data_IF_403852533674
#
_entry.id   IF_403852533674
#
_cell.length_a   1.000
_cell.length_b   1.000
_cell.length_c   1.000
_cell.angle_alpha   90.00
_cell.angle_beta   90.00
_cell.angle_gamma   90.00
#
_symmetry.space_group_name_H-M   'P 1'
#
loop_
_entity.id
_entity.type
_entity.pdbx_description
1 polymer ?
#
# COMPACT_ATOMS: atom_id res chain seq x y z
N UNK A 1 10.13 2.71 -26.24
CA UNK A 1 9.83 1.03 -25.95
C UNK A 1 10.32 0.83 -24.96
N UNK A 2 11.43 0.73 -23.96
CA UNK A 2 11.80 0.82 -22.69
C UNK A 2 10.58 0.36 -21.89
N UNK A 3 10.28 1.40 -21.16
CA UNK A 3 8.90 1.42 -20.56
C UNK A 3 7.81 0.82 -20.92
N UNK A 4 7.26 0.74 -21.87
CA UNK A 4 6.30 -0.30 -22.24
C UNK A 4 6.69 -1.65 -22.30
N UNK A 5 8.37 -1.93 -22.34
CA UNK A 5 8.53 -3.57 -22.00
C UNK A 5 8.84 -3.82 -20.08
N UNK A 6 8.86 -2.98 -19.66
CA UNK A 6 9.00 -2.79 -18.38
C UNK A 6 7.52 -2.60 -17.40
N UNK A 7 7.10 -2.03 -17.81
CA UNK A 7 5.54 -2.07 -17.47
C UNK A 7 4.74 -3.55 -17.64
N UNK A 8 4.63 -4.17 -19.16
CA UNK A 8 4.28 -5.38 -19.06
C UNK A 8 4.85 -6.30 -18.36
N UNK A 9 6.14 -6.27 -18.37
CA UNK A 9 7.08 -7.26 -17.27
C UNK A 9 6.49 -7.33 -15.82
N UNK A 10 6.43 -6.06 -15.23
CA UNK A 10 5.98 -5.97 -14.31
C UNK A 10 4.82 -6.13 -13.86
N UNK A 11 3.44 -5.71 -14.67
CA UNK A 11 2.32 -6.42 -14.54
C UNK A 11 2.27 -8.13 -14.57
N UNK A 12 2.98 -8.59 -15.81
CA UNK A 12 2.84 -9.76 -15.71
C UNK A 12 2.98 -9.85 -14.24
N UNK A 13 4.41 -9.83 -13.73
CA UNK A 13 4.59 -10.17 -12.47
C UNK A 13 3.69 -10.49 -11.44
N UNK A 14 3.10 -9.10 -11.24
CA UNK A 14 1.82 -9.30 -10.03
C UNK A 14 0.84 -10.43 -10.36
N UNK A 15 0.45 -10.54 -11.63
CA UNK A 15 -0.72 -11.62 -12.05
C UNK A 15 -0.05 -13.18 -12.00
N UNK A 16 1.56 -13.28 -12.21
CA UNK A 16 1.80 -14.95 -12.28
C UNK A 16 1.35 -15.78 -11.52
N UNK A 17 2.00 -15.55 -10.23
CA UNK A 17 1.63 -16.47 -8.86
C UNK A 17 0.18 -15.78 -8.72
N UNK A 18 -0.90 -15.44 -8.38
CA UNK A 18 -2.56 -15.68 -8.32
C UNK A 18 -2.44 -14.80 -7.28
N UNK A 19 -1.72 -14.36 -6.51
CA UNK A 19 -1.51 -13.84 -5.13
C UNK A 19 -2.09 -12.37 -4.85
N UNK A 20 -2.03 -11.60 -5.94
CA UNK A 20 -2.47 -10.54 -5.79
C UNK A 20 -4.34 -10.77 -6.14
N UNK A 21 -4.93 -10.96 -7.36
CA UNK A 21 -6.13 -11.36 -7.38
C UNK A 21 -6.64 -12.12 -6.62
N UNK A 22 -5.93 -13.50 -5.64
CA UNK A 22 -6.42 -14.43 -4.75
C UNK A 22 -6.75 -13.71 -3.49
N UNK A 23 -5.98 -12.17 -3.14
CA UNK A 23 -6.24 -11.38 -1.76
C UNK A 23 -7.06 -10.68 -2.11
N UNK A 24 -7.23 -9.74 -3.28
CA UNK A 24 -8.04 -8.85 -3.57
C UNK A 24 -10.08 -9.87 -3.15
N UNK A 25 -10.12 -11.18 -3.98
CA UNK A 25 -11.23 -11.92 -3.94
C UNK A 25 -11.06 -12.32 -2.36
N UNK A 26 -10.13 -12.68 -1.52
CA UNK A 26 -10.73 -13.24 -0.34
C UNK A 26 -11.24 -12.12 0.82
N UNK A 27 -10.44 -10.98 0.50
CA UNK A 27 -10.90 -9.58 1.01
C UNK A 27 -12.30 -9.14 0.72
N UNK A 28 -12.62 -9.40 -0.45
CA UNK A 28 -14.09 -8.99 -1.01
C UNK A 28 -15.40 -10.32 -0.71
N UNK A 29 -14.84 -11.24 -0.55
CA UNK A 29 -15.76 -12.33 0.38
C UNK A 29 -15.82 -12.26 1.68
N UNK A 30 -14.79 -12.24 2.44
CA UNK A 30 -14.72 -11.74 3.66
C UNK A 30 -15.45 -10.28 4.48
N UNK A 31 -15.44 -9.48 3.76
CA UNK A 31 -16.20 -7.94 3.87
C UNK A 31 -17.54 -8.63 3.36
N UNK A 32 -17.90 -9.27 2.67
CA UNK A 32 -19.28 -9.46 2.36
C UNK A 32 -19.81 -10.57 3.57
N UNK A 33 -18.68 -11.45 3.91
CA UNK A 33 -19.36 -12.63 5.29
C UNK A 33 -19.31 -11.62 6.34
N UNK A 34 -18.45 -10.91 6.83
CA UNK A 34 -18.65 -9.81 8.08
C UNK A 34 -19.86 -9.08 8.01
N UNK A 35 -20.02 -8.30 6.75
CA UNK A 35 -21.54 -7.56 6.68
C UNK A 35 -22.29 -8.40 7.43
N UNK A 36 -22.82 -9.58 6.84
CA UNK A 36 -23.94 -10.74 7.05
C UNK A 36 -23.92 -10.99 8.67
N UNK A 37 -22.56 -11.25 9.18
CA UNK A 37 -22.62 -12.11 10.16
C UNK A 37 -22.43 -10.68 11.54
N UNK A 38 -22.01 -9.70 11.38
CA UNK A 38 -21.78 -8.81 12.42
C UNK A 38 -22.65 -7.53 12.12
N UNK A 39 -23.81 -7.53 11.26
CA UNK A 39 -24.31 -5.84 11.23
C UNK A 39 -23.37 -5.00 11.54
N UNK A 40 -22.33 -4.56 10.77
CA UNK A 40 -21.42 -3.82 11.13
C UNK A 40 -21.84 -2.02 10.94
N UNK A 41 -21.12 -0.86 11.61
CA UNK A 41 -22.07 0.39 11.25
C UNK A 41 -21.39 0.96 9.82
N UNK A 42 -21.81 1.94 9.51
CA UNK A 42 -21.05 2.21 7.40
C UNK A 42 -19.86 2.84 8.34
N UNK A 43 -19.34 3.32 9.85
CA UNK A 43 -18.21 3.80 10.15
C UNK A 43 -17.18 2.87 10.54
N UNK A 44 -17.59 1.62 10.46
CA UNK A 44 -16.68 -0.05 11.24
C UNK A 44 -16.40 -0.33 9.70
N UNK A 45 -17.49 -0.69 8.69
CA UNK A 45 -17.77 -0.61 7.60
C UNK A 45 -16.28 -0.15 6.63
N UNK A 46 -16.19 1.32 7.17
CA UNK A 46 -15.20 1.37 6.18
C UNK A 46 -13.53 1.77 6.69
N UNK A 47 -13.63 1.54 7.83
CA UNK A 47 -12.55 1.21 8.90
C UNK A 47 -11.87 -0.25 8.49
N UNK A 48 -12.89 -1.05 8.39
CA UNK A 48 -12.24 -2.60 7.74
C UNK A 48 -11.61 -2.20 6.32
N UNK A 49 -12.33 -1.61 5.68
CA UNK A 49 -12.58 -1.37 3.88
C UNK A 49 -11.04 -0.73 4.05
N UNK A 50 -10.53 -0.09 4.81
CA UNK A 50 -8.85 1.15 4.81
C UNK A 50 -8.04 -0.22 5.37
N UNK A 51 -8.13 -1.19 6.46
CA UNK A 51 -7.31 -1.87 6.79
C UNK A 51 -6.75 -2.75 5.77
N UNK A 52 -7.90 -3.19 5.09
CA UNK A 52 -8.35 -4.35 3.85
C UNK A 52 -7.41 -3.67 2.43
N UNK A 53 -7.92 -2.45 2.23
CA UNK A 53 -6.47 -1.85 0.79
C UNK A 53 -5.29 -2.23 1.34
N UNK A 54 -4.85 -1.40 2.71
CA UNK A 54 -3.61 -1.16 3.29
C UNK A 54 -2.96 -3.13 3.48
N UNK A 55 -3.42 -4.20 3.61
CA UNK A 55 -3.33 -5.20 3.76
C UNK A 55 -2.62 -5.66 2.38
N UNK A 56 -3.65 -5.85 1.43
CA UNK A 56 -4.13 -5.83 0.08
C UNK A 56 -2.58 -5.51 -0.76
N UNK A 57 -2.58 -4.14 -0.61
CA UNK A 57 -1.51 -3.28 -1.12
C UNK A 57 -0.03 -3.67 -0.77
N UNK A 58 -0.01 -4.04 1.00
CA UNK A 58 1.64 -3.95 1.26
C UNK A 58 1.98 -5.50 0.89
N UNK A 59 0.59 -6.63 1.13
CA UNK A 59 1.29 -8.41 0.96
C UNK A 59 1.39 -8.19 -0.71
N UNK A 60 1.13 -7.57 -1.61
CA UNK A 60 0.91 -7.73 -2.97
C UNK A 60 2.35 -6.52 -3.34
N UNK A 61 2.76 -5.49 -2.80
CA UNK A 61 4.07 -5.15 -3.20
C UNK A 61 5.61 -5.77 -2.85
N UNK A 62 5.22 -6.46 -1.41
CA UNK A 62 5.97 -7.42 -1.19
C UNK A 62 6.19 -8.59 -1.94
N UNK A 63 5.45 -9.32 -2.43
CA UNK A 63 5.70 -10.12 -3.48
C UNK A 63 6.07 -10.14 -4.66
N UNK A 64 5.87 -8.71 -4.88
CA UNK A 64 5.99 -8.43 -6.17
C UNK A 64 7.98 -7.93 -6.24
N UNK A 65 8.22 -7.23 -5.35
CA UNK A 65 9.52 -6.48 -5.25
C UNK A 65 10.53 -7.75 -4.74
N UNK A 66 10.20 -9.20 -3.87
CA UNK A 66 10.90 -10.30 -3.95
C UNK A 66 11.10 -10.49 -5.10
N UNK A 67 9.77 -11.01 -5.72
CA UNK A 67 9.95 -11.99 -7.12
C UNK A 67 10.75 -10.96 -8.16
N UNK A 68 10.55 -9.74 -8.38
CA UNK A 68 11.29 -9.19 -9.13
C UNK A 68 12.77 -8.86 -8.80
N UNK A 69 13.28 -8.81 -7.31
CA UNK A 69 14.50 -9.36 -7.28
C UNK A 69 15.31 -10.77 -7.90
N UNK A 70 14.43 -11.64 -8.28
CA UNK A 70 15.03 -12.83 -8.31
C UNK A 70 14.91 -13.42 -9.86
N UNK A 71 13.76 -12.45 -10.59
CA UNK A 71 13.20 -13.55 -12.00
C UNK A 71 13.88 -11.94 -12.88
N UNK A 72 14.44 -10.54 -11.86
CA UNK A 72 14.04 -9.27 -13.26
C UNK A 72 15.81 -9.21 -13.30
N UNK A 73 16.17 -10.02 -12.99
CA UNK A 73 18.59 -9.41 -12.65
C UNK A 73 18.91 -9.03 -14.53
N UNK A 74 18.46 -10.05 -15.43
CA UNK A 74 19.14 -9.85 -16.73
C UNK A 74 18.48 -8.33 -17.41
N UNK A 75 17.28 -8.17 -16.95
CA UNK A 75 16.06 -7.39 -17.32
C UNK A 75 16.42 -6.10 -16.99
N UNK A 76 16.83 -5.64 -15.78
CA UNK A 76 17.72 -4.72 -15.09
C UNK A 76 19.16 -4.37 -15.28
N UNK A 77 19.72 -5.30 -15.93
CA UNK A 77 20.83 -5.45 -16.75
C UNK A 77 20.86 -4.73 -17.71
N UNK A 78 19.83 -5.25 -18.63
CA UNK A 78 19.55 -4.67 -20.03
C UNK A 78 18.90 -3.50 -20.21
N UNK A 79 18.52 -2.97 -19.17
CA UNK A 79 18.05 -1.57 -19.39
C UNK A 79 18.85 -0.21 -18.72
N UNK A 80 20.05 -1.10 -18.61
CA UNK A 80 20.98 0.18 -17.40
C UNK A 80 20.54 1.31 -16.91
N UNK A 81 19.51 1.51 -16.43
CA UNK A 81 19.19 2.94 -15.85
C UNK A 81 18.20 2.03 -14.46
N UNK A 82 18.98 2.60 -13.22
CA UNK A 82 18.37 2.10 -12.12
C UNK A 82 17.16 3.10 -11.92
N UNK A 83 17.58 4.56 -11.81
CA UNK A 83 16.38 5.52 -11.86
C UNK A 83 15.43 5.14 -12.38
N UNK A 84 15.03 4.58 -13.94
CA UNK A 84 14.17 4.26 -14.82
C UNK A 84 13.05 3.14 -14.44
N UNK A 85 14.39 1.60 -13.67
CA UNK A 85 13.90 0.63 -13.54
C UNK A 85 12.92 0.85 -12.49
N UNK A 86 13.72 2.13 -11.06
CA UNK A 86 13.13 2.10 -9.82
C UNK A 86 11.25 2.69 -10.09
N UNK A 87 11.39 3.73 -10.67
CA UNK A 87 10.19 5.11 -11.33
C UNK A 87 8.99 3.80 -11.85
N UNK A 88 9.49 2.32 -12.46
CA UNK A 88 8.45 1.81 -13.26
C UNK A 88 8.50 0.78 -12.25
N UNK A 89 8.99 0.29 -11.21
CA UNK A 89 8.13 -0.23 -10.13
C UNK A 89 7.20 0.39 -9.56
N UNK A 90 7.97 1.51 -8.96
CA UNK A 90 6.79 2.04 -8.25
C UNK A 90 5.33 2.61 -9.07
N UNK A 91 5.49 3.12 -10.33
CA UNK A 91 4.45 3.14 -10.81
C UNK A 91 3.63 2.04 -10.95
N UNK A 92 3.85 0.79 -11.09
CA UNK A 92 3.66 -0.70 -11.39
C UNK A 92 2.39 -0.58 -10.56
N UNK A 93 3.41 -0.10 -9.12
CA UNK A 93 3.02 -0.34 -7.42
C UNK A 93 1.72 0.46 -7.55
N UNK A 94 1.95 1.66 -7.49
CA UNK A 94 0.88 2.77 -7.92
C UNK A 94 -0.72 2.53 -8.76
N UNK A 95 -0.60 1.76 -9.78
CA UNK A 95 -1.54 1.46 -10.24
C UNK A 95 -2.34 0.50 -10.05
N UNK A 96 -1.82 -0.10 -9.25
CA UNK A 96 -2.38 -1.93 -8.82
C UNK A 96 -3.21 -1.46 -7.44
N UNK A 97 -2.36 -0.34 -6.53
CA UNK A 97 -3.27 0.25 -5.67
C UNK A 97 -4.31 1.11 -5.80
N UNK A 98 -4.14 1.41 -6.79
CA UNK A 98 -5.26 2.42 -7.45
C UNK A 98 -6.41 1.29 -7.79
N UNK A 99 -6.22 0.43 -8.73
CA UNK A 99 -7.35 -0.14 -9.43
C UNK A 99 -7.25 -1.12 -8.01
N UNK A 100 -6.72 -1.52 -6.89
CA UNK A 100 -7.32 -2.24 -5.49
C UNK A 100 -8.45 -1.35 -4.77
N UNK A 101 -7.85 -0.26 -4.93
CA UNK A 101 -9.12 0.55 -3.90
C UNK A 101 -10.57 1.01 -4.19
N UNK A 102 -9.98 0.87 -5.92
CA UNK A 102 -11.06 1.03 -6.89
C UNK A 102 -12.38 -0.33 -6.73
N UNK A 103 -11.40 -1.34 -7.13
CA UNK A 103 -12.55 -2.17 -6.72
C UNK A 103 -12.88 -2.22 -5.53
N UNK A 104 -12.25 -2.67 -4.58
CA UNK A 104 -12.71 -2.74 -3.44
C UNK A 104 -13.78 -1.72 -2.73
N UNK A 105 -13.97 -0.90 -3.63
CA UNK A 105 -14.50 0.42 -3.26
C UNK A 105 -16.32 0.36 -4.04
N UNK A 106 -15.78 -0.13 -5.15
CA UNK A 106 -16.91 -0.48 -6.05
C UNK A 106 -18.20 -1.97 -5.54
N UNK A 107 -17.59 -2.73 -5.03
CA UNK A 107 -17.94 -3.80 -4.04
C UNK A 107 -18.22 -3.79 -3.50
N UNK A 108 -17.90 -3.03 -1.97
CA UNK A 108 -18.14 -2.94 -0.54
C UNK A 108 -19.55 -2.14 -0.89
N UNK A 109 -20.38 -2.53 -0.38
CA UNK A 109 -21.94 -2.23 -0.10
C UNK A 109 -21.80 -0.87 0.48
N UNK A 110 -20.92 -0.18 0.94
CA UNK A 110 -20.78 1.27 2.28
C UNK A 110 -20.98 2.23 1.36
N UNK A 111 -21.33 2.61 -0.15
CA UNK A 111 -20.55 3.70 -0.75
C UNK A 111 -22.19 4.11 -1.46
N UNK A 112 -23.11 4.94 -1.18
CA UNK A 112 -23.85 5.76 -1.92
C UNK A 112 -23.31 6.68 -3.21
N UNK A 113 -23.90 7.52 -3.90
CA UNK A 113 -23.29 8.12 -5.26
C UNK A 113 -21.93 8.93 -4.99
N UNK A 114 -22.04 9.58 -3.87
CA UNK A 114 -20.45 10.49 -3.36
C UNK A 114 -19.34 9.63 -3.04
N UNK A 115 -19.66 8.45 -3.58
CA UNK A 115 -18.59 7.27 -3.46
C UNK A 115 -17.39 7.38 -4.07
N UNK A 116 -17.19 8.07 -4.93
CA UNK A 116 -15.71 8.53 -5.85
C UNK A 116 -14.63 9.01 -5.04
N UNK A 117 -15.28 10.14 -3.73
CA UNK A 117 -14.55 10.80 -2.98
C UNK A 117 -13.55 9.59 -1.88
N UNK A 118 -14.35 8.68 -1.63
CA UNK A 118 -13.76 7.75 -0.98
C UNK A 118 -12.48 6.84 -1.41
N UNK A 119 -12.46 6.69 -2.44
CA UNK A 119 -11.51 6.13 -3.61
C UNK A 119 -9.89 6.74 -3.13
N UNK A 120 -10.12 8.18 -3.20
CA UNK A 120 -8.93 8.48 -2.67
C UNK A 120 -8.32 8.33 -1.53
N UNK A 121 -8.44 8.50 0.12
CA UNK A 121 -8.12 8.27 0.91
C UNK A 121 -7.81 6.66 0.98
N UNK A 122 -8.28 5.59 0.47
CA UNK A 122 -8.33 4.56 0.16
C UNK A 122 -6.86 3.98 -0.91
N UNK A 123 -7.02 4.52 -1.93
CA UNK A 123 -6.00 4.31 -2.33
C UNK A 123 -4.68 5.40 -1.97
N UNK A 124 -4.77 6.26 -0.90
CA UNK A 124 -3.57 6.94 -0.57
C UNK A 124 -2.85 5.69 0.43
N UNK A 125 -4.16 5.16 1.36
CA UNK A 125 -3.65 4.12 2.13
C UNK A 125 -3.04 2.96 1.43
N UNK A 126 -3.35 2.74 0.56
CA UNK A 126 -2.96 1.85 -0.40
C UNK A 126 -0.96 2.07 -0.38
N UNK A 127 -1.14 2.89 -1.44
CA UNK A 127 0.28 3.81 -1.16
C UNK A 127 1.11 3.91 0.25
N UNK A 128 0.39 3.54 1.14
CA UNK A 128 1.03 3.96 2.14
C UNK A 128 2.23 1.94 2.59
N UNK A 129 1.11 1.21 2.59
CA UNK A 129 1.59 -0.26 2.31
C UNK A 129 2.75 -0.10 1.04
N UNK A 130 2.60 0.16 0.00
CA UNK A 130 3.78 0.32 -0.82
C UNK A 130 4.95 1.36 -0.23
N UNK A 131 4.65 1.96 0.02
CA UNK A 131 5.97 2.68 0.84
C UNK A 131 6.64 1.92 1.95
N UNK A 132 5.96 1.46 2.86
CA UNK A 132 6.43 0.40 3.59
C UNK A 132 6.77 -0.81 3.07
N UNK A 133 6.61 -1.05 1.94
CA UNK A 133 7.03 -2.31 1.27
C UNK A 133 8.52 -1.97 0.41
N UNK A 134 8.74 -0.87 0.05
CA UNK A 134 10.02 -0.14 -0.53
C UNK A 134 10.76 -0.13 0.47
N UNK A 135 10.92 0.55 1.39
CA UNK A 135 11.58 0.65 2.60
C UNK A 135 12.62 -0.65 3.15
N UNK A 136 11.61 -1.61 3.17
CA UNK A 136 11.91 -2.77 3.55
C UNK A 136 12.76 -3.70 2.60
N UNK A 137 12.39 -3.87 1.25
CA UNK A 137 12.99 -4.23 0.36
C UNK A 137 13.99 -4.63 -0.03
N UNK A 138 15.38 -3.86 0.65
CA UNK A 138 16.76 -4.07 0.92
C UNK A 138 17.34 -5.06 1.82
N UNK A 139 15.86 -5.50 2.55
CA UNK A 139 16.09 -6.66 3.57
C UNK A 139 15.45 -7.73 3.61
N UNK A 140 14.89 -7.87 2.20
CA UNK A 140 14.48 -8.92 1.96
C UNK A 140 15.54 -10.44 1.95
N UNK A 141 16.37 -9.95 0.70
CA UNK A 141 17.41 -11.11 0.33
C UNK A 141 18.58 -11.47 1.43
N UNK A 142 18.67 -10.17 2.04
CA UNK A 142 19.76 -10.52 2.96
C UNK A 142 19.62 -10.94 4.20
N UNK A 143 18.31 -10.08 4.92
CA UNK A 143 18.05 -10.50 6.30
C UNK A 143 16.17 -10.58 6.16
N UNK A 144 16.26 -11.55 5.84
CA UNK A 144 14.17 -11.94 5.52
C UNK A 144 13.90 -11.94 6.88
N UNK A 145 14.36 -12.00 8.07
CA UNK A 145 14.06 -12.00 9.48
C UNK A 145 13.89 -10.75 9.84
N UNK A 146 14.99 -9.67 9.38
CA UNK A 146 15.01 -8.33 10.06
C UNK A 146 13.81 -7.29 9.03
N UNK A 147 13.75 -8.04 7.99
CA UNK A 147 12.70 -7.29 6.98
C UNK A 147 11.47 -7.47 7.73
N UNK A 148 10.74 -8.95 7.78
CA UNK A 148 9.24 -9.32 8.76
C UNK A 148 9.36 -8.58 9.80
N UNK A 149 10.18 -8.07 10.56
CA UNK A 149 10.21 -7.99 11.60
C UNK A 149 9.74 -6.39 11.73
N UNK A 150 10.79 -5.79 10.94
CA UNK A 150 10.76 -4.52 10.48
C UNK A 150 9.07 -4.21 10.38
N UNK A 151 8.77 -4.97 9.14
CA UNK A 151 6.82 -5.02 8.21
C UNK A 151 6.18 -4.93 9.45
N UNK A 152 6.22 -5.62 10.98
CA UNK A 152 5.22 -5.68 11.92
C UNK A 152 5.23 -4.54 12.58
N UNK A 153 6.61 -3.91 13.20
CA UNK A 153 6.90 -2.88 13.79
C UNK A 153 6.05 -1.58 12.96
N UNK A 154 6.10 -1.42 11.39
CA UNK A 154 5.40 -0.56 10.52
C UNK A 154 3.98 -0.16 10.45
N UNK A 155 3.50 -1.60 10.59
CA UNK A 155 2.46 -2.18 10.74
C UNK A 155 1.42 -1.86 12.11
N UNK A 156 2.52 -2.14 12.60
CA UNK A 156 1.52 -1.64 14.06
C UNK A 156 1.58 -0.01 14.25
N UNK A 157 2.67 0.57 14.18
CA UNK A 157 3.10 2.08 14.03
C UNK A 157 1.40 2.54 13.18
N UNK A 158 1.33 1.83 12.10
CA UNK A 158 0.31 2.47 11.40
C UNK A 158 -1.02 2.48 12.00
N UNK A 159 -1.13 1.12 12.31
CA UNK A 159 -2.86 1.31 12.92
C UNK A 159 -3.07 1.42 14.40
N UNK A 160 -1.82 1.92 15.01
CA UNK A 160 -1.69 1.92 16.47
C UNK A 160 -1.74 3.75 16.81
N UNK A 161 -0.92 4.25 15.93
CA UNK A 161 -0.96 5.80 15.91
C UNK A 161 -1.99 6.80 15.99
N UNK A 162 -2.99 6.70 17.16
CA UNK A 162 -3.86 7.66 16.94
C UNK A 162 -4.63 7.15 18.37
N UNK A 163 -4.23 6.08 19.27
CA UNK A 163 -4.86 5.99 20.55
C UNK A 163 -3.62 6.42 21.66
N UNK A 164 -2.42 6.74 21.87
CA UNK A 164 -1.71 7.02 22.72
C UNK A 164 -0.95 8.44 22.26
N UNK A 165 -1.15 8.83 23.63
CA UNK A 165 -0.94 10.18 24.31
C UNK A 165 0.45 10.74 23.96
N UNK A 166 1.58 9.68 23.60
CA UNK A 166 2.72 9.62 23.85
C UNK A 166 3.24 9.85 22.44
N UNK A 167 2.79 9.24 21.22
CA UNK A 167 2.40 9.36 19.82
C UNK A 167 2.04 10.86 19.14
N UNK A 168 1.57 11.77 20.28
CA UNK A 168 1.21 13.03 19.15
C UNK A 168 2.60 13.69 18.91
N UNK A 169 3.71 13.68 19.59
CA UNK A 169 4.21 14.05 19.34
C UNK A 169 5.22 14.34 17.98
N UNK A 170 5.32 12.90 17.60
CA UNK A 170 5.84 12.01 16.69
C UNK A 170 4.78 11.62 15.63
N UNK A 171 3.55 12.02 15.42
CA UNK A 171 2.51 11.84 14.69
C UNK A 171 2.83 12.26 13.05
N UNK A 172 4.09 13.06 13.04
CA UNK A 172 3.94 13.52 11.63
C UNK A 172 5.16 12.06 10.85
N UNK A 173 5.73 11.43 11.74
CA UNK A 173 6.86 10.31 11.15
C UNK A 173 6.00 8.74 11.23
N UNK A 174 4.65 9.06 11.82
CA UNK A 174 3.64 7.77 11.87
C UNK A 174 2.86 7.30 10.60
N UNK A 175 2.80 6.07 9.97
CA UNK A 175 2.23 6.15 9.00
C UNK A 175 0.81 6.66 9.35
N UNK A 176 -0.53 7.40 8.74
CA UNK A 176 -1.80 7.88 9.37
C UNK A 176 -2.58 7.33 8.43
N UNK A 177 -2.35 5.57 8.91
CA UNK A 177 -3.44 4.94 8.35
C UNK A 177 -4.63 5.01 9.18
N UNK A 178 -4.07 4.39 10.80
CA UNK A 178 -5.48 4.81 11.31
C UNK A 178 -5.90 6.61 12.33
N UNK A 179 -5.01 7.21 11.80
CA UNK A 179 -6.20 8.88 11.37
C UNK A 179 -7.01 9.02 10.32
N UNK A 180 -6.89 7.96 9.30
CA UNK A 180 -7.89 7.53 8.46
C UNK A 180 -9.20 7.06 8.95
N UNK A 181 -8.96 6.24 10.25
CA UNK A 181 -10.37 5.54 10.49
C UNK A 181 -10.75 6.57 11.74
N UNK A 182 -10.14 6.52 12.39
CA UNK A 182 -10.55 7.89 13.41
C UNK A 182 -11.65 8.99 13.13
N UNK A 183 -11.23 9.57 12.19
CA UNK A 183 -11.88 10.99 11.91
C UNK A 183 -12.42 10.86 10.80
N UNK A 184 -12.60 9.49 10.37
CA UNK A 184 -13.97 9.04 9.66
C UNK A 184 -15.38 8.90 10.80
N UNK A 185 -14.87 7.96 11.91
CA UNK A 185 -15.48 7.24 12.52
C UNK A 185 -15.93 8.89 13.54
N UNK A 186 -15.22 9.41 14.12
CA UNK A 186 -15.80 11.24 14.40
C UNK A 186 -16.35 11.87 13.83
N UNK A 187 -16.29 12.24 12.45
CA UNK A 187 -16.48 13.18 11.88
C UNK A 187 -18.15 12.77 10.66
N UNK A 188 -17.87 11.23 10.57
CA UNK A 188 -18.85 11.03 9.57
C UNK A 188 -18.58 11.95 7.92
N UNK A 189 -17.62 12.47 7.56
CA UNK A 189 -17.37 13.19 6.59
C UNK A 189 -16.41 12.79 5.65
N UNK A 190 -17.04 12.73 4.57
CA UNK A 190 -15.42 11.82 3.60
C UNK A 190 -14.51 13.09 3.39
N UNK A 191 -15.37 14.46 3.05
CA UNK A 191 -14.23 15.77 3.44
C UNK A 191 -13.43 16.02 4.17
N UNK A 192 -13.60 15.70 5.42
CA UNK A 192 -12.80 15.78 6.55
C UNK A 192 -11.74 14.80 6.62
N UNK A 193 -11.48 13.55 5.27
CA UNK A 193 -10.31 12.62 4.96
C UNK A 193 -9.28 13.34 4.45
N UNK A 194 -9.27 14.33 3.32
CA UNK A 194 -8.44 14.69 2.14
C UNK A 194 -7.57 15.19 2.70
N UNK A 195 -7.29 16.07 3.80
CA UNK A 195 -5.81 16.38 4.45
C UNK A 195 -4.94 15.59 4.78
N UNK A 196 -5.81 14.55 5.27
CA UNK A 196 -5.06 12.93 6.23
C UNK A 196 -4.59 12.43 4.77
N UNK A 197 -5.38 12.43 3.52
CA UNK A 197 -4.83 11.57 2.30
C UNK A 197 -4.01 12.41 1.96
N UNK A 198 -3.93 13.70 1.73
CA UNK A 198 -2.83 14.23 0.96
C UNK A 198 -1.72 13.90 1.98
N UNK A 199 -1.68 14.01 3.55
CA UNK A 199 -0.13 13.32 4.64
C UNK A 199 -0.05 12.07 4.17
N UNK A 200 -1.07 10.92 3.99
CA UNK A 200 -0.44 9.68 3.12
C UNK A 200 0.71 9.74 2.47
N UNK A 201 -0.11 10.54 1.66
CA UNK A 201 0.64 10.70 0.08
C UNK A 201 1.75 11.39 0.37
N UNK A 202 2.25 11.90 0.88
CA UNK A 202 3.71 12.67 1.03
C UNK A 202 4.12 11.50 1.87
N UNK A 203 3.61 11.02 2.79
CA UNK A 203 4.21 10.10 4.02
C UNK A 203 5.04 9.12 2.57
N UNK A 204 4.08 8.72 1.97
CA UNK A 204 4.01 7.32 1.07
C UNK A 204 5.39 7.49 0.08
N UNK A 205 5.29 8.83 -0.62
CA UNK A 205 6.53 9.64 -1.62
C UNK A 205 7.61 9.37 -1.07
N UNK A 206 8.11 10.09 0.50
CA UNK A 206 9.07 10.09 1.28
C UNK A 206 9.75 8.69 1.66
N UNK A 207 9.10 7.80 1.97
CA UNK A 207 9.43 6.35 2.21
C UNK A 207 9.84 5.83 0.63
N UNK A 208 9.21 5.89 -0.19
CA UNK A 208 9.84 5.46 -1.81
C UNK A 208 10.89 5.79 -2.16
N UNK A 209 11.17 7.44 -1.76
CA UNK A 209 12.21 8.41 -2.38
C UNK A 209 13.30 7.42 -1.54
N UNK A 210 13.62 8.02 -0.06
CA UNK A 210 14.66 7.64 0.88
C UNK A 210 14.99 5.79 0.49
N UNK A 211 14.42 4.87 0.11
CA UNK A 211 13.85 3.57 -0.29
C UNK A 211 15.03 3.81 -1.88
N UNK A 212 14.76 4.23 -2.48
CA UNK A 212 15.04 4.71 -4.06
C UNK A 212 16.50 4.82 -3.86
N UNK A 213 17.44 6.03 -2.94
CA UNK A 213 18.54 6.77 -2.76
C UNK A 213 19.24 5.80 -2.06
N UNK A 214 18.89 4.89 -1.04
CA UNK A 214 19.73 4.19 -0.50
C UNK A 214 19.91 2.85 -1.16
N UNK A 215 19.45 2.40 -2.39
CA UNK A 215 19.35 1.06 -3.16
C UNK A 215 20.27 1.84 -4.28
N UNK A 216 20.39 2.96 -4.70
CA UNK A 216 21.35 3.18 -5.61
C UNK A 216 22.55 2.91 -5.40
N UNK A 217 22.71 3.47 -4.43
CA UNK A 217 24.39 3.65 -3.42
C UNK A 217 24.78 2.62 -3.12
N UNK A 218 24.27 1.23 -3.26
CA UNK A 218 24.56 -0.24 -3.14
C UNK A 218 24.65 -0.53 -4.53
N UNK A 219 24.30 -0.25 -5.19
CA UNK A 219 24.88 -0.64 -7.11
C UNK A 219 25.98 0.15 -7.70
N UNK A 220 26.36 0.79 -7.20
CA UNK A 220 27.39 1.84 -7.36
C UNK A 220 28.51 1.22 -6.99
N UNK A 221 28.69 0.35 -5.72
CA UNK A 221 29.79 0.22 -5.12
C UNK A 221 29.85 -1.61 -5.08
#
# INVERSE_FOLDING_TARGET
MKVKVLLINFINLILRNFLYPTLLMIFLSFELAINSLLELNMNQKFGLLVIGVFFVSLLTSMNFLKNDAAVNRYLFQKINNYWLYFLMQVLTLTIVAIFSAIVMSIFSFTFSINSIVAILPLATTGLVGVGIAFICKPQWNNHPYIAQIGIVVFVYIALAGTGDNILNYIQWFIPPVSKVITIFQEQSSIRALIPVSIQQLVYSCVLIILSGTFYEKKMSN
#
